data_IF_095258948035
#
_entry.id   IF_095258948035
#
_cell.length_a   1.000
_cell.length_b   1.000
_cell.length_c   1.000
_cell.angle_alpha   90.00
_cell.angle_beta   90.00
_cell.angle_gamma   90.00
#
_symmetry.space_group_name_H-M   'P 1'
#
loop_
_entity.id
_entity.type
_entity.pdbx_description
1 polymer ?
#
# COMPACT_ATOMS: atom_id res chain seq x y z
N UNK A 1 6.76 -23.10 17.72
CA UNK A 1 5.45 -22.36 17.41
C UNK A 1 4.75 -22.30 16.46
N UNK A 2 3.49 -22.96 16.69
CA UNK A 2 2.53 -23.30 15.20
C UNK A 2 2.81 -21.28 14.15
N UNK A 3 3.73 -21.07 13.61
CA UNK A 3 3.13 -20.27 12.59
C UNK A 3 1.62 -20.40 11.86
N UNK A 4 0.81 -18.90 12.13
CA UNK A 4 -0.23 -19.23 11.49
C UNK A 4 -0.31 -19.33 10.38
N UNK A 5 -0.84 -19.78 9.05
CA UNK A 5 -0.77 -19.51 7.56
C UNK A 5 -0.50 -18.16 7.61
N UNK A 6 0.29 -18.03 6.33
CA UNK A 6 0.61 -16.17 6.07
C UNK A 6 -0.83 -16.14 4.96
N UNK A 7 -0.77 -15.04 5.20
CA UNK A 7 -2.28 -14.14 4.63
C UNK A 7 -1.89 -13.97 3.23
N UNK A 8 -2.26 -13.94 2.15
CA UNK A 8 -2.17 -13.52 0.71
C UNK A 8 -3.19 -12.60 0.46
N UNK A 9 -2.77 -11.45 0.22
CA UNK A 9 -3.91 -10.56 -0.58
C UNK A 9 -3.38 -10.28 -1.82
N UNK A 10 -4.67 -9.53 -2.21
CA UNK A 10 -4.64 -8.86 -3.58
C UNK A 10 -3.98 -7.47 -3.81
N UNK A 11 -3.46 -6.82 -4.76
CA UNK A 11 -2.97 -5.28 -4.36
C UNK A 11 -3.71 -4.64 -6.08
N UNK A 12 -4.98 -3.89 -5.89
CA UNK A 12 -5.20 -2.97 -6.81
C UNK A 12 -4.42 -1.86 -7.16
N UNK A 13 -3.53 -1.67 -8.11
CA UNK A 13 -3.33 -0.05 -7.97
C UNK A 13 -4.07 0.39 -8.43
N UNK A 14 -4.14 1.68 -7.95
CA UNK A 14 -5.21 2.81 -7.73
C UNK A 14 -4.74 3.57 -9.44
N UNK A 15 -3.42 3.68 -9.59
CA UNK A 15 -2.67 3.99 -10.79
C UNK A 15 -2.88 3.50 -12.16
N UNK A 16 -3.03 2.44 -12.58
CA UNK A 16 -3.05 1.86 -13.68
C UNK A 16 -4.61 1.30 -14.03
N UNK A 17 -5.58 1.21 -13.05
CA UNK A 17 -6.85 0.81 -13.63
C UNK A 17 -7.79 1.86 -12.93
N UNK A 18 -9.02 1.91 -14.07
CA UNK A 18 -10.26 3.03 -13.52
C UNK A 18 -11.26 2.35 -12.86
N UNK A 19 -12.24 2.87 -11.90
CA UNK A 19 -13.04 3.13 -11.11
C UNK A 19 -13.72 1.32 -10.92
N UNK A 20 -14.47 1.30 -12.34
CA UNK A 20 -14.99 -0.11 -12.48
C UNK A 20 -13.81 -1.40 -12.27
N UNK A 21 -12.85 -1.14 -13.06
CA UNK A 21 -11.92 -2.16 -12.81
C UNK A 21 -11.31 -2.42 -11.71
N UNK A 22 -11.23 -1.27 -10.91
CA UNK A 22 -10.49 -1.80 -9.14
C UNK A 22 -11.49 -2.35 -8.45
N UNK A 23 -13.21 -2.60 -9.03
CA UNK A 23 -14.24 -2.69 -8.02
C UNK A 23 -14.54 -4.26 -8.43
N UNK A 24 -14.09 -4.37 -10.11
CA UNK A 24 -14.32 -5.47 -10.08
C UNK A 24 -12.84 -6.61 -9.84
N UNK A 25 -11.40 -5.99 -10.26
CA UNK A 25 -10.69 -6.99 -9.08
C UNK A 25 -11.10 -7.08 -7.32
N UNK A 26 -11.49 -6.48 -6.91
CA UNK A 26 -12.23 -6.90 -5.21
C UNK A 26 -12.69 -7.72 -5.57
N UNK A 27 -13.83 -7.96 -6.60
CA UNK A 27 -14.95 -9.14 -6.27
C UNK A 27 -13.90 -10.38 -7.25
N UNK A 28 -13.23 -10.00 -7.94
CA UNK A 28 -12.64 -11.16 -8.21
C UNK A 28 -11.60 -11.95 -7.09
N UNK A 29 -10.86 -11.39 -6.95
CA UNK A 29 -9.59 -11.74 -5.39
C UNK A 29 -10.28 -12.15 -4.79
N UNK A 30 -11.77 -11.75 -3.86
CA UNK A 30 -12.48 -12.52 -3.24
C UNK A 30 -12.91 -13.69 -3.84
N UNK A 31 -13.38 -13.91 -4.41
CA UNK A 31 -13.77 -15.28 -5.26
C UNK A 31 -12.96 -16.34 -5.56
N UNK A 32 -11.64 -16.02 -5.66
CA UNK A 32 -10.19 -16.01 -6.45
C UNK A 32 -9.66 -16.70 -4.76
N UNK A 33 -10.10 -16.39 -3.40
CA UNK A 33 -9.68 -17.07 -2.67
C UNK A 33 -8.18 -16.23 -1.77
N UNK A 34 -8.74 -15.14 -2.09
CA UNK A 34 -7.72 -13.91 -1.38
C UNK A 34 -7.90 -13.79 -0.35
N UNK A 35 -7.03 -13.30 0.90
CA UNK A 35 -7.28 -13.29 2.24
C UNK A 35 -7.78 -11.85 2.41
N UNK A 36 -7.31 -11.13 1.91
CA UNK A 36 -7.38 -9.41 1.97
C UNK A 36 -6.60 -8.63 0.33
N UNK A 37 -7.15 -7.39 0.72
CA UNK A 37 -7.10 -6.25 0.16
C UNK A 37 -6.47 -4.87 0.21
N UNK A 38 -4.73 -4.28 -0.80
CA UNK A 38 -4.48 -3.61 -0.31
C UNK A 38 -4.84 -2.69 -1.68
N UNK A 39 -4.92 -1.21 -1.33
CA UNK A 39 -5.47 0.19 -2.18
C UNK A 39 -4.53 1.08 -1.77
N UNK A 40 -3.90 1.13 -3.09
CA UNK A 40 -2.85 2.74 -2.91
C UNK A 40 -3.81 4.26 -3.10
N UNK A 41 -3.26 5.16 -2.53
CA UNK A 41 -3.62 5.93 -2.25
C UNK A 41 -2.68 7.36 -2.74
N UNK A 42 -3.24 7.73 -4.30
CA UNK A 42 -2.34 8.57 -4.84
C UNK A 42 -3.06 9.62 -5.55
N UNK A 43 -2.70 10.84 -6.07
CA UNK A 43 -3.29 11.92 -6.48
C UNK A 43 -2.68 11.87 -8.00
N UNK A 44 -1.53 11.71 -8.62
CA UNK A 44 -1.51 11.42 -9.53
C UNK A 44 -0.76 10.21 -10.33
N UNK A 45 -0.72 9.51 -11.35
CA UNK A 45 -0.11 8.16 -11.44
C UNK A 45 1.70 8.73 -11.55
N UNK A 46 2.10 7.26 -11.56
CA UNK A 46 3.63 7.51 -11.65
C UNK A 46 4.21 8.23 -12.84
N UNK A 47 3.58 7.65 -13.86
CA UNK A 47 3.54 8.08 -15.17
C UNK A 47 2.14 8.70 -15.89
N UNK A 48 1.99 9.30 -17.12
CA UNK A 48 0.66 9.18 -17.58
C UNK A 48 0.33 8.15 -18.87
N UNK A 49 0.92 7.24 -18.60
CA UNK A 49 0.06 6.14 -19.98
C UNK A 49 -0.38 5.19 -18.70
N UNK A 50 -0.09 5.09 -17.45
CA UNK A 50 -0.66 4.51 -16.04
C UNK A 50 -2.05 5.46 -16.19
N UNK A 51 -2.42 6.17 -16.55
CA UNK A 51 -3.60 7.22 -16.60
C UNK A 51 -4.52 7.32 -15.90
N UNK A 52 -4.35 6.61 -14.20
CA UNK A 52 -5.40 6.86 -13.22
C UNK A 52 -4.97 7.09 -11.92
N UNK A 53 -5.85 7.66 -11.38
CA UNK A 53 -5.95 7.90 -10.33
C UNK A 53 -6.95 8.57 -9.28
N UNK A 54 -8.26 7.45 -9.60
CA UNK A 54 -9.23 7.55 -8.33
C UNK A 54 -9.25 8.28 -7.32
N UNK A 55 -10.07 8.63 -6.51
CA UNK A 55 -9.82 9.07 -4.94
C UNK A 55 -10.16 7.43 -4.22
N UNK A 56 -9.23 7.25 -3.32
CA UNK A 56 -9.27 6.10 -3.20
C UNK A 56 -10.75 5.34 -1.69
N UNK A 57 -11.04 6.64 -1.07
CA UNK A 57 -11.68 6.83 -0.21
C UNK A 57 -13.33 6.54 -0.90
N UNK A 58 -13.44 6.66 -2.22
CA UNK A 58 -14.68 6.51 -2.70
C UNK A 58 -14.50 5.27 -3.21
N UNK A 59 -13.52 4.34 -3.72
CA UNK A 59 -13.09 3.42 -4.16
C UNK A 59 -13.33 2.40 -3.00
N UNK A 60 -12.74 2.62 -1.40
CA UNK A 60 -13.26 1.91 -0.91
C UNK A 60 -14.56 2.27 0.19
N UNK A 61 -15.35 3.10 -0.03
CA UNK A 61 -16.46 2.37 0.34
C UNK A 61 -17.48 2.17 -0.94
N UNK A 62 -16.89 1.73 -1.81
CA UNK A 62 -17.72 1.24 -3.25
C UNK A 62 -17.83 -0.45 -2.92
N UNK A 63 -15.90 -1.05 -2.40
CA UNK A 63 -15.62 -1.96 -2.23
C UNK A 63 -16.51 -2.54 -0.90
N UNK A 64 -16.81 -2.00 -0.12
CA UNK A 64 -17.79 -2.89 1.12
C UNK A 64 -18.72 -2.93 1.05
N UNK A 65 -19.41 -2.66 -0.33
CA UNK A 65 -20.75 -2.69 -0.51
C UNK A 65 -20.41 -4.09 -1.71
N UNK A 66 -19.51 -4.59 -2.30
CA UNK A 66 -18.79 -5.61 -3.60
C UNK A 66 -18.30 -6.95 -2.85
N UNK A 67 -17.36 -6.87 -1.57
CA UNK A 67 -16.77 -7.94 -0.90
C UNK A 67 -16.65 -7.77 0.47
N UNK A 68 -16.26 -8.59 0.87
CA UNK A 68 -16.17 -8.92 2.23
C UNK A 68 -15.00 -8.89 2.78
N UNK A 69 -13.74 -8.80 1.64
CA UNK A 69 -12.07 -8.98 1.89
C UNK A 69 -11.79 -7.66 3.13
N UNK A 70 -10.94 -7.86 3.89
CA UNK A 70 -10.40 -6.94 4.69
C UNK A 70 -9.86 -5.84 3.71
N UNK A 71 -9.43 -4.49 4.10
CA UNK A 71 -9.00 -3.83 3.22
C UNK A 71 -8.57 -2.89 3.77
N UNK A 72 -6.68 -2.66 3.50
CA UNK A 72 -5.80 -1.58 4.03
C UNK A 72 -5.25 -0.80 3.25
N UNK A 73 -5.38 0.70 3.42
CA UNK A 73 -4.92 1.29 2.58
C UNK A 73 -3.15 1.62 2.49
N UNK A 74 -2.88 1.56 1.03
CA UNK A 74 -1.01 1.17 1.01
C UNK A 74 -0.36 1.84 0.10
N UNK A 75 -0.36 3.46 0.62
CA UNK A 75 -0.44 3.66 1.77
C UNK A 75 -1.06 5.47 2.02
N UNK A 76 -2.23 6.16 2.62
CA UNK A 76 -2.22 6.94 3.15
C UNK A 76 -1.42 8.13 3.54
N UNK A 77 -0.88 8.90 3.35
CA UNK A 77 -0.38 10.14 3.62
C UNK A 77 -1.13 11.32 4.28
N UNK A 78 -0.98 11.74 5.66
CA UNK A 78 -2.22 12.40 6.82
C UNK A 78 -1.35 13.54 7.11
N UNK A 79 -0.73 14.03 5.93
CA UNK A 79 0.06 15.45 6.33
C UNK A 79 0.20 16.61 5.91
N UNK A 80 -0.24 16.51 4.53
CA UNK A 80 -0.22 17.59 3.64
C UNK A 80 -1.34 17.53 2.92
N UNK A 81 -1.62 16.55 1.86
CA UNK A 81 -2.61 16.64 0.58
C UNK A 81 -3.58 16.70 1.55
N UNK A 82 -3.53 15.27 2.24
CA UNK A 82 -4.75 15.29 3.48
C UNK A 82 -4.52 15.50 4.97
N UNK A 83 -4.93 16.56 5.76
CA UNK A 83 -5.24 16.54 6.73
C UNK A 83 -5.25 15.42 8.16
N UNK A 84 -4.29 15.53 9.27
CA UNK A 84 -5.11 14.21 9.62
C UNK A 84 -6.39 13.76 10.73
N UNK A 85 -7.44 14.80 10.70
CA UNK A 85 -8.56 15.32 10.65
C UNK A 85 -9.41 14.43 10.28
N UNK A 86 -9.13 14.62 8.32
CA UNK A 86 -10.39 13.96 7.48
C UNK A 86 -9.59 12.84 7.02
N UNK A 87 -8.54 12.37 7.05
CA UNK A 87 -7.75 10.75 7.17
C UNK A 87 -8.29 10.07 8.08
N UNK A 88 -9.11 10.72 9.76
CA UNK A 88 -9.38 10.19 10.69
C UNK A 88 -11.16 9.70 10.85
N UNK A 89 -11.68 10.64 10.06
CA UNK A 89 -13.07 10.74 9.65
C UNK A 89 -12.91 9.95 8.50
N UNK A 90 -12.21 9.87 8.08
CA UNK A 90 -12.58 9.45 6.62
C UNK A 90 -12.27 7.43 7.02
N UNK A 91 -11.22 7.32 7.34
CA UNK A 91 -11.01 5.75 8.09
C UNK A 91 -12.10 5.54 9.11
N UNK A 92 -12.45 6.80 10.30
CA UNK A 92 -13.92 5.94 10.75
C UNK A 92 -15.02 5.52 9.92
N UNK A 93 -15.34 6.00 9.17
CA UNK A 93 -16.28 5.72 7.59
C UNK A 93 -16.29 4.16 7.38
N UNK A 94 -15.04 4.53 6.94
CA UNK A 94 -14.38 2.92 6.45
C UNK A 94 -14.45 2.03 7.01
N UNK A 95 -14.25 1.96 8.51
CA UNK A 95 -13.96 0.85 9.22
C UNK A 95 -15.28 0.21 9.51
N UNK A 96 -16.75 1.59 9.58
CA UNK A 96 -18.00 1.38 10.06
C UNK A 96 -18.06 0.48 9.05
N UNK A 97 -17.94 0.73 7.45
CA UNK A 97 -18.47 0.58 6.46
C UNK A 97 -18.12 -1.04 5.75
N UNK A 98 -16.86 -1.66 6.41
CA UNK A 98 -16.47 -2.43 6.46
C UNK A 98 -16.37 -3.63 7.85
N UNK A 99 -17.68 -3.28 8.68
CA UNK A 99 -17.66 -4.10 9.55
C UNK A 99 -16.32 -4.02 10.45
N UNK A 100 -15.30 -3.25 10.71
CA UNK A 100 -14.59 -3.86 11.47
C UNK A 100 -12.97 -4.29 10.68
N UNK A 101 -13.09 -4.39 9.23
CA UNK A 101 -12.13 -5.09 8.95
C UNK A 101 -11.52 -3.97 7.79
N UNK A 102 -11.28 -2.90 8.04
CA UNK A 102 -10.23 -1.65 7.76
C UNK A 102 -8.88 -1.76 8.33
N UNK A 103 -8.00 -1.38 7.79
CA UNK A 103 -6.59 -1.21 8.40
C UNK A 103 -6.36 -0.17 7.58
N UNK A 104 -6.07 0.90 8.39
CA UNK A 104 -5.73 2.35 7.93
C UNK A 104 -3.43 2.41 7.64
N UNK A 105 -3.21 2.26 6.66
CA UNK A 105 -2.23 2.08 6.42
C UNK A 105 -1.51 3.45 5.88
N UNK A 106 -0.81 4.18 6.46
CA UNK A 106 -0.22 4.92 6.68
C UNK A 106 1.24 5.40 6.75
N UNK A 107 1.90 6.35 6.07
CA UNK A 107 3.36 7.06 5.07
C UNK A 107 3.56 8.28 5.14
N UNK A 108 4.75 8.43 5.21
CA UNK A 108 5.20 10.04 5.07
C UNK A 108 5.12 10.79 3.64
N UNK A 109 4.70 10.16 2.56
CA UNK A 109 4.15 10.61 1.48
C UNK A 109 5.45 10.56 0.19
N UNK A 110 5.31 11.04 -0.53
CA UNK A 110 6.20 11.20 -2.20
C UNK A 110 5.59 12.62 -2.50
N UNK A 111 6.42 13.46 -2.53
CA UNK A 111 6.53 14.61 -3.54
C UNK A 111 5.28 14.91 -4.33
N UNK A 112 5.57 13.56 -5.13
CA UNK A 112 4.25 13.07 -6.73
C UNK A 112 3.07 13.65 -6.37
N UNK A 113 2.59 13.27 -4.67
CA UNK A 113 1.01 13.31 -4.28
C UNK A 113 0.90 14.22 -3.52
N UNK A 114 1.91 14.94 -3.06
CA UNK A 114 1.65 15.85 -1.55
C UNK A 114 1.93 17.07 -2.17
N UNK A 115 2.70 17.68 -3.15
CA UNK A 115 2.72 18.72 -3.13
C UNK A 115 2.23 19.77 -3.71
N UNK A 116 0.59 19.03 -4.61
CA UNK A 116 -0.05 19.91 -4.84
C UNK A 116 -0.91 20.50 -4.83
N UNK A 117 -0.96 21.60 -3.51
CA UNK A 117 -1.32 22.60 -3.03
C UNK A 117 0.00 23.38 -3.02
N UNK A 118 1.01 23.03 -3.51
CA UNK A 118 1.61 24.30 -3.45
C UNK A 118 3.12 24.38 -2.25
N UNK A 119 2.67 23.81 -1.57
CA UNK A 119 3.68 23.92 -0.18
C UNK A 119 5.31 23.09 -0.83
N UNK A 120 5.92 23.62 -0.25
CA UNK A 120 7.19 23.27 -0.16
C UNK A 120 7.70 21.21 0.25
N UNK A 121 8.07 20.79 -0.30
CA UNK A 121 8.55 19.24 0.37
C UNK A 121 9.57 19.22 0.88
N UNK A 122 8.95 18.84 2.27
CA UNK A 122 10.21 19.09 3.78
C UNK A 122 10.93 17.40 3.29
N UNK A 123 11.75 18.08 4.42
CA UNK A 123 12.97 16.78 4.01
C UNK A 123 12.43 15.67 5.38
N UNK A 124 13.12 14.58 4.87
CA UNK A 124 12.49 13.17 5.45
C UNK A 124 12.35 13.56 6.93
N UNK A 125 13.59 14.00 7.68
CA UNK A 125 12.89 14.00 9.49
C UNK A 125 11.57 15.06 9.36
N UNK A 126 11.58 15.88 8.94
CA UNK A 126 10.14 16.78 9.01
C UNK A 126 9.14 15.93 8.96
N UNK A 127 9.05 15.44 7.75
CA UNK A 127 7.87 14.00 7.15
C UNK A 127 7.58 12.71 7.97
N UNK A 128 8.67 13.02 8.92
CA UNK A 128 8.25 11.73 10.18
C UNK A 128 7.87 12.23 11.43
N UNK A 129 8.24 13.28 11.46
CA UNK A 129 7.94 14.15 12.40
C UNK A 129 6.29 14.84 12.17
N UNK A 130 6.22 15.31 11.00
CA UNK A 130 4.29 15.44 10.53
C UNK A 130 3.75 13.98 10.96
N UNK A 131 4.31 12.58 10.51
CA UNK A 131 3.82 11.66 10.38
C UNK A 131 2.98 11.43 12.23
N UNK A 132 4.18 11.34 12.90
CA UNK A 132 3.87 10.48 14.33
C UNK A 132 3.18 11.46 14.85
N UNK A 133 2.94 13.70 14.50
CA UNK A 133 2.02 14.01 15.10
C UNK A 133 0.51 13.57 14.42
N UNK A 134 0.33 13.42 13.19
CA UNK A 134 -0.42 13.07 12.72
C UNK A 134 -1.17 11.92 13.21
N UNK A 135 -0.69 10.84 13.23
CA UNK A 135 -1.34 9.62 14.03
C UNK A 135 -1.56 9.85 15.76
N UNK A 136 -1.09 10.37 15.80
CA UNK A 136 -1.44 10.74 17.10
C UNK A 136 -2.60 12.00 17.09
N UNK A 137 -3.00 12.68 16.52
CA UNK A 137 -3.73 13.52 16.28
C UNK A 137 -5.38 12.62 16.11
N UNK A 138 -5.02 11.31 14.94
CA UNK A 138 -6.27 10.64 14.58
C UNK A 138 -6.53 9.87 15.88
N UNK A 139 -5.43 9.04 16.41
CA UNK A 139 -6.20 8.31 17.58
C UNK A 139 -6.80 9.11 18.37
N UNK A 140 -6.62 9.78 18.25
CA UNK A 140 -6.78 11.49 19.72
C UNK A 140 -8.44 11.40 19.02
N UNK A 141 -8.67 11.94 18.02
CA UNK A 141 -10.19 12.12 17.39
C UNK A 141 -10.74 11.27 17.33
N UNK A 142 -10.54 9.57 17.18
CA UNK A 142 -11.26 8.36 17.56
C UNK A 142 -11.72 8.04 18.86
N UNK A 143 -11.35 8.68 19.94
CA UNK A 143 -12.01 8.35 21.22
C UNK A 143 -13.37 9.16 20.97
N UNK A 144 -13.79 10.04 20.51
CA UNK A 144 -14.93 10.56 20.06
C UNK A 144 -15.48 11.74 21.02
N UNK A 145 -14.08 12.05 21.96
CA UNK A 145 -14.17 13.43 22.24
C UNK A 145 -14.19 14.72 21.77
N UNK A 146 -14.28 15.51 21.75
CA UNK A 146 -13.97 17.09 21.48
C UNK A 146 -12.24 17.09 21.59
N UNK A 147 -11.40 17.64 20.32
CA UNK A 147 -10.10 17.51 20.74
C UNK A 147 -9.91 19.07 20.34
N UNK A 148 -8.90 19.28 20.99
CA UNK A 148 -8.03 20.71 21.01
C UNK A 148 -6.35 20.19 20.92
N UNK A 149 -5.88 20.40 19.27
CA UNK A 149 -4.50 19.92 19.26
C UNK A 149 -3.65 21.13 19.03
N UNK A 150 -2.67 21.82 19.80
CA UNK A 150 -2.05 22.95 19.25
C UNK A 150 -0.63 22.14 18.92
N UNK A 151 -0.13 21.40 17.64
CA UNK A 151 1.34 20.90 17.75
C UNK A 151 2.01 21.45 17.74
N UNK A 152 3.72 20.96 16.64
CA UNK A 152 4.38 21.92 15.62
C UNK A 152 3.97 21.78 14.60
N UNK A 153 3.39 20.95 13.59
CA UNK A 153 2.92 20.87 12.46
C UNK A 153 1.13 20.87 12.12
N UNK A 154 0.78 20.36 13.30
CA UNK A 154 -1.28 20.91 12.82
C UNK A 154 -1.78 21.26 14.21
N UNK A 155 -2.60 22.40 13.94
CA UNK A 155 -3.51 22.96 14.81
C UNK A 155 -4.77 22.44 14.89
N UNK A 156 -5.61 21.80 15.42
CA UNK A 156 -7.43 21.71 15.55
C UNK A 156 -7.52 21.61 16.60
N UNK A 157 -9.02 22.37 16.24
CA UNK A 157 -9.81 23.11 16.82
C UNK A 157 -11.42 22.62 17.07
N UNK A 158 -11.57 22.45 18.49
CA UNK A 158 -13.30 22.09 18.64
C UNK A 158 -13.65 20.85 17.96
N UNK A 159 -12.51 19.88 17.45
CA UNK A 159 -12.74 18.62 16.81
C UNK A 159 -13.60 17.49 16.80
N UNK A 160 -14.36 16.89 16.70
CA UNK A 160 -14.87 15.78 16.62
C UNK A 160 -15.53 14.67 15.41
N UNK A 161 -15.10 13.66 16.14
CA UNK A 161 -15.85 12.58 15.38
C UNK A 161 -17.20 11.84 15.76
N UNK A 162 -18.27 11.86 15.15
CA UNK A 162 -19.07 11.74 15.55
C UNK A 162 -19.47 10.51 14.93
N UNK A 163 -19.11 9.51 13.97
CA UNK A 163 -19.21 7.95 13.75
C UNK A 163 -18.73 7.32 14.69
N UNK A 164 -19.13 6.98 14.95
CA UNK A 164 -18.84 5.86 16.08
C UNK A 164 -18.19 4.56 16.00
N UNK A 165 -17.01 4.75 16.75
CA UNK A 165 -16.22 2.99 16.67
C UNK A 165 -16.68 2.13 18.04
N UNK A 166 -16.83 0.92 17.80
CA UNK A 166 -16.53 -0.08 18.49
C UNK A 166 -15.21 -0.26 18.94
N UNK A 167 -14.40 -0.31 18.05
CA UNK A 167 -12.89 -0.86 17.96
C UNK A 167 -12.43 0.01 16.75
N UNK A 168 -11.45 0.75 16.73
CA UNK A 168 -10.76 1.74 15.77
C UNK A 168 -9.42 0.84 14.91
N UNK A 169 -9.73 1.12 13.71
CA UNK A 169 -9.00 0.28 13.22
C UNK A 169 -7.40 0.12 13.50
N UNK A 170 -6.91 -0.36 13.08
CA UNK A 170 -5.25 -0.65 13.40
C UNK A 170 -4.44 0.65 12.36
N UNK A 171 -3.01 0.91 12.58
CA UNK A 171 -2.82 1.88 12.07
C UNK A 171 -1.02 0.74 12.04
N UNK A 172 -1.47 0.77 10.32
CA UNK A 172 0.02 0.12 9.76
C UNK A 172 0.79 1.16 9.46
N UNK A 173 2.27 1.04 9.64
CA UNK A 173 2.89 2.33 9.12
C UNK A 173 3.95 2.36 8.17
N UNK A 174 4.36 2.74 7.22
CA UNK A 174 5.20 2.64 5.83
C UNK A 174 6.51 2.87 6.35
N UNK A 175 7.38 1.79 6.19
CA UNK A 175 8.91 2.26 6.65
C UNK A 175 10.06 1.46 5.26
N UNK A 176 10.63 2.12 4.37
CA UNK A 176 11.72 1.85 3.43
C UNK A 176 13.48 2.24 3.73
N UNK A 177 13.26 2.41 5.49
CA UNK A 177 14.85 3.04 5.73
C UNK A 177 14.36 2.82 7.03
N UNK A 178 16.15 2.90 7.80
CA UNK A 178 15.98 3.00 9.17
C UNK A 178 14.78 3.31 10.34
N UNK A 179 15.06 4.54 10.26
CA UNK A 179 14.32 5.79 10.78
C UNK A 179 12.94 5.73 10.47
N UNK A 180 12.28 5.52 9.19
CA UNK A 180 10.64 4.85 9.16
C UNK A 180 10.40 3.44 9.69
N UNK A 181 11.44 2.50 9.62
CA UNK A 181 11.04 1.61 10.43
C UNK A 181 11.19 2.02 12.09
N UNK A 182 12.21 2.68 12.60
CA UNK A 182 11.88 3.17 13.97
C UNK A 182 10.77 3.50 14.32
N UNK A 183 10.24 4.50 13.63
CA UNK A 183 8.87 5.20 13.49
C UNK A 183 8.38 4.00 13.76
N UNK A 184 7.78 3.46 12.67
CA UNK A 184 6.90 2.19 12.37
C UNK A 184 6.26 1.20 13.53
N UNK A 185 7.61 0.99 14.30
CA UNK A 185 7.62 0.55 15.28
C UNK A 185 7.29 1.33 16.45
N UNK A 186 7.55 2.69 16.66
CA UNK A 186 7.11 3.34 17.30
C UNK A 186 5.66 3.34 17.85
N UNK A 187 5.23 3.76 16.69
CA UNK A 187 4.03 4.56 16.36
C UNK A 187 2.49 3.59 15.82
N UNK A 188 2.96 2.43 15.51
CA UNK A 188 2.04 1.89 14.56
C UNK A 188 1.45 0.64 15.12
N UNK A 189 1.06 -0.03 14.72
CA UNK A 189 -0.08 -1.11 15.05
C UNK A 189 0.47 -2.09 14.54
N UNK A 190 1.31 -2.26 12.95
CA UNK A 190 1.94 -3.28 12.24
C UNK A 190 3.09 -2.44 11.05
N UNK A 191 3.71 -2.85 10.31
CA UNK A 191 4.43 -2.89 9.42
C UNK A 191 4.16 -3.18 7.86
N UNK A 192 4.66 -1.89 7.14
CA UNK A 192 4.01 -2.01 5.83
C UNK A 192 5.38 -1.84 4.79
N UNK A 193 6.17 -2.62 4.27
CA UNK A 193 6.87 -2.28 3.01
C UNK A 193 6.53 -2.63 1.96
N UNK A 194 7.30 -2.34 0.58
CA UNK A 194 7.55 -2.65 -0.70
C UNK A 194 9.15 -3.48 -0.93
N UNK A 195 9.47 -3.56 -0.06
CA UNK A 195 11.04 -4.12 -0.25
C UNK A 195 11.16 -5.43 0.99
N UNK A 196 11.83 -6.37 0.72
CA UNK A 196 12.18 -7.53 1.46
C UNK A 196 13.27 -7.48 2.17
N UNK A 197 13.64 -6.38 2.98
CA UNK A 197 14.62 -5.92 3.24
C UNK A 197 15.08 -6.94 4.69
N UNK A 198 15.56 -7.50 5.10
CA UNK A 198 15.59 -8.60 6.31
C UNK A 198 16.06 -7.88 7.32
N UNK A 199 16.82 -7.09 7.36
CA UNK A 199 17.53 -6.27 8.45
C UNK A 199 16.53 -5.41 9.03
N UNK A 200 15.72 -4.35 7.96
CA UNK A 200 14.60 -3.60 8.35
C UNK A 200 13.53 -4.31 9.32
N UNK A 201 13.42 -5.25 8.92
CA UNK A 201 12.01 -6.57 9.43
C UNK A 201 12.77 -6.96 10.44
N UNK A 202 14.01 -7.19 10.89
CA UNK A 202 14.20 -7.65 11.80
C UNK A 202 14.50 -6.69 13.17
N UNK A 203 14.81 -5.18 12.76
CA UNK A 203 14.81 -4.33 13.78
C UNK A 203 13.29 -3.75 14.21
N UNK A 204 12.38 -4.06 13.00
CA UNK A 204 10.56 -3.93 13.64
C UNK A 204 10.53 -5.05 14.08
N UNK A 205 10.78 -6.20 14.37
CA UNK A 205 10.52 -7.31 15.44
C UNK A 205 10.68 -7.35 16.64
N UNK A 206 12.53 -6.93 16.42
CA UNK A 206 13.09 -5.99 17.71
C UNK A 206 12.38 -5.57 18.69
N UNK A 207 11.84 -4.06 18.03
CA UNK A 207 11.37 -3.37 18.31
C UNK A 207 9.53 -3.24 18.94
N UNK A 208 8.83 -4.09 18.12
CA UNK A 208 7.23 -3.94 18.09
C UNK A 208 7.32 -5.52 18.17
N UNK A 209 7.21 -6.47 19.06
CA UNK A 209 7.34 -7.95 18.67
C UNK A 209 5.75 -8.21 18.96
N UNK A 210 5.98 -9.06 18.27
CA UNK A 210 4.19 -9.74 17.79
C UNK A 210 3.45 -8.88 16.93
N UNK A 211 3.29 -7.77 16.55
CA UNK A 211 3.02 -6.82 15.55
C UNK A 211 3.27 -7.17 14.17
N UNK A 212 2.07 -7.48 13.28
CA UNK A 212 1.99 -8.54 12.15
C UNK A 212 3.19 -7.11 11.06
N UNK A 213 3.69 -7.55 10.12
CA UNK A 213 4.48 -6.92 9.33
C UNK A 213 3.69 -7.32 7.73
N UNK A 214 3.38 -6.57 6.74
CA UNK A 214 2.77 -6.71 5.57
C UNK A 214 4.11 -6.44 4.45
N UNK A 215 4.59 -7.17 3.54
CA UNK A 215 4.91 -6.46 2.29
C UNK A 215 4.29 -6.80 0.96
N UNK A 216 4.37 -5.67 -0.14
CA UNK A 216 3.41 -5.61 -1.15
C UNK A 216 4.80 -5.90 -2.21
N UNK A 217 3.87 -6.82 -3.34
CA UNK A 217 5.09 -7.48 -4.34
C UNK A 217 4.79 -7.08 -5.35
N UNK A 218 5.46 -7.02 -6.73
CA UNK A 218 4.52 -6.92 -7.65
C UNK A 218 4.91 -8.06 -8.65
N UNK A 219 3.96 -8.09 -9.88
CA UNK A 219 4.15 -8.98 -11.13
C UNK A 219 3.66 -8.70 -12.13
N UNK A 220 4.05 -9.30 -13.27
CA UNK A 220 3.43 -8.96 -14.69
C UNK A 220 3.10 -10.19 -15.69
N UNK A 221 1.84 -10.46 -15.53
CA UNK A 221 1.26 -11.74 -15.78
C UNK A 221 0.96 -11.50 -17.05
N UNK A 222 1.23 -12.18 -18.01
CA UNK A 222 0.98 -12.32 -19.24
C UNK A 222 1.10 -13.73 -20.17
N UNK A 223 1.14 -13.82 -21.56
CA UNK A 223 1.02 -15.29 -22.20
C UNK A 223 2.58 -15.92 -22.02
N UNK A 224 3.69 -14.76 -22.17
CA UNK A 224 4.83 -15.20 -22.35
C UNK A 224 5.42 -14.17 -21.47
N UNK A 225 6.64 -14.51 -21.15
CA UNK A 225 7.96 -13.50 -20.27
C UNK A 225 8.01 -12.21 -21.00
N UNK A 226 7.78 -12.46 -22.20
CA UNK A 226 8.60 -11.03 -23.15
C UNK A 226 8.01 -10.19 -22.73
N UNK A 227 6.56 -10.71 -23.45
CA UNK A 227 5.21 -9.66 -23.20
C UNK A 227 4.86 -9.39 -22.37
N UNK A 228 5.19 -9.95 -20.68
CA UNK A 228 5.25 -9.37 -19.15
C UNK A 228 5.95 -8.27 -19.26
N UNK A 229 7.38 -8.43 -19.80
CA UNK A 229 8.37 -7.68 -19.33
C UNK A 229 8.39 -6.61 -19.86
N UNK A 230 7.40 -6.36 -20.96
CA UNK A 230 7.27 -5.25 -22.07
C UNK A 230 6.01 -4.54 -21.48
N UNK A 231 4.77 -5.09 -20.82
CA UNK A 231 3.67 -4.18 -19.78
C UNK A 231 4.87 -3.69 -18.32
N UNK A 232 5.72 -4.49 -17.91
CA UNK A 232 5.91 -4.16 -16.14
C UNK A 232 6.76 -2.76 -16.84
N UNK A 233 8.30 -2.92 -17.60
CA UNK A 233 8.97 -1.50 -18.56
C UNK A 233 8.14 -0.53 -19.06
N UNK A 234 7.26 -1.09 -19.38
CA UNK A 234 6.00 0.55 -20.64
C UNK A 234 5.52 0.93 -18.91
N UNK A 235 4.53 0.33 -18.07
CA UNK A 235 3.89 0.94 -17.33
C UNK A 235 4.55 1.47 -15.58
N UNK A 236 5.09 0.48 -15.54
CA UNK A 236 6.15 0.53 -14.08
C UNK A 236 7.35 0.60 -13.72
N UNK A 237 8.35 0.85 -15.19
CA UNK A 237 9.55 1.28 -15.01
C UNK A 237 10.52 2.44 -13.73
N UNK A 238 9.36 2.61 -13.71
CA UNK A 238 9.54 4.01 -11.84
C UNK A 238 10.23 3.17 -10.95
N UNK A 239 9.53 1.59 -10.98
CA UNK A 239 10.04 0.31 -9.63
C UNK A 239 11.50 0.49 -9.45
N UNK A 240 12.47 0.54 -10.88
CA UNK A 240 13.64 0.33 -11.10
C UNK A 240 14.60 1.55 -10.44
N UNK A 241 13.90 3.04 -10.20
CA UNK A 241 14.25 4.00 -9.82
C UNK A 241 15.22 3.66 -8.38
N UNK A 242 16.30 3.90 -8.18
CA UNK A 242 17.27 3.41 -6.97
C UNK A 242 17.07 4.98 -5.70
N UNK A 243 17.38 4.69 -4.72
CA UNK A 243 17.26 5.90 -4.26
C UNK A 243 16.26 6.44 -3.33
N UNK A 244 16.33 8.07 -3.07
CA UNK A 244 14.88 8.46 -2.63
C UNK A 244 14.29 9.15 -3.94
N UNK A 245 14.69 8.71 -5.02
CA UNK A 245 13.55 9.00 -6.36
C UNK A 245 12.39 9.15 -5.90
N UNK A 246 11.62 8.07 -6.34
CA UNK A 246 10.39 7.63 -6.14
C UNK A 246 9.68 8.75 -5.05
N UNK A 247 10.69 9.27 -4.11
CA UNK A 247 9.82 9.64 -3.29
C UNK A 247 10.39 11.84 -3.05
N UNK A 248 11.32 11.88 -4.12
CA UNK A 248 11.47 13.09 -4.34
C UNK A 248 11.10 13.89 -5.73
N UNK A 249 10.61 12.86 -6.80
CA UNK A 249 10.31 13.40 -7.63
C UNK A 249 8.91 14.02 -7.95
N UNK A 250 8.70 15.38 -8.59
CA UNK A 250 7.43 15.71 -8.15
C UNK A 250 5.97 15.69 -9.13
N UNK A 251 6.47 14.95 -10.41
CA UNK A 251 5.19 15.07 -11.23
C UNK A 251 5.46 13.90 -12.26
N UNK A 252 4.61 13.24 -12.92
CA UNK A 252 4.60 12.48 -13.86
C UNK A 252 5.75 12.11 -14.78
N UNK A 253 5.79 13.71 -15.54
CA UNK A 253 7.12 13.72 -16.76
C UNK A 253 8.72 13.13 -15.89
N UNK A 254 8.84 13.76 -14.48
CA UNK A 254 10.08 13.42 -14.39
C UNK A 254 10.68 12.15 -13.59
N UNK A 255 9.16 11.25 -13.79
CA UNK A 255 9.72 9.77 -13.69
C UNK A 255 9.81 9.28 -15.03
N UNK A 256 8.93 9.22 -15.86
CA UNK A 256 8.76 8.95 -17.42
C UNK A 256 10.51 9.73 -17.52
N UNK A 257 10.88 10.63 -17.56
CA UNK A 257 12.18 11.04 -17.17
C UNK A 257 13.37 10.20 -16.99
N UNK A 258 13.19 10.00 -15.99
CA UNK A 258 13.88 8.65 -15.00
C UNK A 258 14.24 7.93 -15.46
N UNK A 259 13.36 7.13 -15.35
CA UNK A 259 12.52 5.81 -16.06
C UNK A 259 13.32 5.25 -17.19
N UNK A 260 14.02 6.56 -18.18
CA UNK A 260 14.76 5.98 -19.38
C UNK A 260 16.30 5.67 -18.97
N UNK A 261 16.18 5.87 -17.92
CA UNK A 261 17.47 4.72 -17.49
C UNK A 261 17.45 3.28 -17.31
N UNK A 262 16.17 3.04 -16.63
CA UNK A 262 15.64 1.78 -16.74
C UNK A 262 15.57 1.01 -17.60
N UNK A 263 16.59 -0.50 -17.99
CA UNK A 263 16.30 -1.11 -19.22
C UNK A 263 15.19 -2.24 -19.05
N UNK A 264 15.32 -3.00 -19.81
CA UNK A 264 13.94 -4.16 -20.18
C UNK A 264 14.32 -5.10 -19.14
N UNK A 265 15.85 -5.41 -19.30
CA UNK A 265 16.59 -6.23 -18.67
C UNK A 265 16.70 -6.43 -17.26
N UNK A 266 17.03 -5.34 -16.85
CA UNK A 266 16.73 -5.01 -15.12
C UNK A 266 15.42 -4.94 -14.40
N UNK A 267 13.88 -5.13 -15.47
CA UNK A 267 12.86 -5.17 -15.18
C UNK A 267 12.78 -6.71 -15.24
N UNK A 268 12.89 -7.24 -16.47
CA UNK A 268 13.18 -8.78 -16.07
C UNK A 268 13.66 -9.63 -14.96
N UNK A 269 15.02 -8.89 -14.74
CA UNK A 269 15.72 -9.60 -13.23
C UNK A 269 14.84 -9.14 -11.97
N UNK A 270 13.67 -8.35 -12.14
CA UNK A 270 13.36 -7.33 -10.69
C UNK A 270 11.99 -7.81 -10.47
N UNK A 271 11.42 -7.94 -11.72
CA UNK A 271 9.96 -8.45 -11.82
C UNK A 271 9.27 -10.12 -11.97
N UNK A 272 8.44 -10.82 -11.53
CA UNK A 272 8.28 -11.85 -12.21
C UNK A 272 7.34 -11.78 -13.19
N UNK A 273 7.39 -12.18 -14.30
CA UNK A 273 6.78 -11.69 -15.63
C UNK A 273 6.71 -12.96 -16.14
N UNK A 274 5.40 -12.55 -16.77
CA UNK A 274 4.77 -14.11 -17.75
C UNK A 274 3.95 -15.44 -16.65
N UNK A 275 3.31 -16.21 -17.29
CA UNK A 275 2.73 -17.19 -16.73
C UNK A 275 3.37 -18.55 -15.58
N UNK A 276 4.36 -18.73 -15.52
CA UNK A 276 5.66 -19.49 -15.08
C UNK A 276 4.65 -20.13 -13.37
N UNK A 277 4.20 -21.11 -13.34
CA UNK A 277 4.01 -21.15 -11.98
C UNK A 277 4.87 -21.38 -10.88
N UNK A 278 5.86 -21.85 -11.44
CA UNK A 278 7.31 -22.17 -9.94
C UNK A 278 7.68 -20.45 -9.83
N UNK A 279 8.23 -19.57 -10.42
CA UNK A 279 8.31 -18.42 -10.67
C UNK A 279 7.28 -17.48 -9.49
N UNK A 280 6.17 -17.52 -9.79
CA UNK A 280 4.98 -17.13 -8.67
C UNK A 280 5.03 -17.58 -7.54
N UNK A 281 4.68 -18.85 -7.25
CA UNK A 281 4.88 -19.34 -5.88
C UNK A 281 6.34 -19.73 -5.34
N UNK A 282 7.42 -19.03 -5.38
CA UNK A 282 9.02 -18.67 -5.30
C UNK A 282 8.58 -17.39 -4.82
N UNK A 283 8.27 -16.16 -5.34
CA UNK A 283 8.02 -14.99 -5.02
C UNK A 283 7.41 -15.00 -4.11
N UNK A 284 6.28 -15.39 -3.57
CA UNK A 284 5.12 -15.10 -2.01
C UNK A 284 6.19 -16.40 -1.10
N UNK A 285 6.94 -17.24 -1.51
CA UNK A 285 7.46 -18.08 -1.00
C UNK A 285 8.55 -17.38 -0.20
N UNK A 286 9.64 -16.44 -1.07
CA UNK A 286 10.27 -16.04 -0.67
C UNK A 286 10.08 -14.55 0.58
N UNK A 287 8.84 -14.07 0.00
CA UNK A 287 8.52 -13.48 0.80
C UNK A 287 7.99 -13.32 2.72
N UNK A 288 7.48 -15.12 2.82
CA UNK A 288 7.23 -15.54 3.80
C UNK A 288 7.80 -16.08 4.44
N UNK A 289 8.72 -16.70 4.20
CA UNK A 289 10.38 -16.96 4.79
C UNK A 289 11.44 -16.69 4.87
N UNK A 290 11.05 -14.59 4.50
CA UNK A 290 12.04 -13.95 5.20
C UNK A 290 10.99 -13.46 6.19
N UNK A 291 10.01 -13.62 7.26
CA UNK A 291 8.93 -13.77 8.00
C UNK A 291 7.65 -12.33 8.33
N UNK A 292 7.73 -12.28 6.68
CA UNK A 292 6.20 -11.87 6.59
C UNK A 292 5.09 -12.39 6.75
N UNK A 293 3.71 -12.00 8.01
CA UNK A 293 2.85 -12.25 8.03
C UNK A 293 1.68 -12.38 6.77
N UNK A 294 2.05 -11.00 6.05
CA UNK A 294 0.99 -10.67 5.29
C UNK A 294 1.77 -10.21 3.69
N UNK A 295 1.50 -11.21 2.87
CA UNK A 295 2.01 -10.25 1.19
C UNK A 295 1.08 -10.06 0.26
N UNK A 296 0.75 -8.92 -0.12
CA UNK A 296 0.00 -8.54 -1.41
C UNK A 296 0.84 -8.54 -2.25
N UNK A 297 -0.01 -9.08 -3.53
CA UNK A 297 0.42 -9.19 -4.72
C UNK A 297 -0.19 -8.25 -5.48
N UNK A 298 0.19 -6.72 -6.32
CA UNK A 298 0.45 -6.61 -7.72
C UNK A 298 0.20 -6.88 -9.12
N UNK A 299 -0.73 -6.85 -9.89
CA UNK A 299 -0.16 -7.17 -11.37
C UNK A 299 -0.41 -5.79 -11.69
N UNK A 300 0.51 -5.84 -12.73
CA UNK A 300 1.41 -5.05 -13.75
C UNK A 300 1.07 -5.33 -14.98
N UNK A 301 0.30 -4.18 -15.63
CA UNK A 301 -0.49 -4.62 -17.02
C UNK A 301 -1.81 -5.04 -16.88
N UNK A 302 -2.67 -4.92 -18.41
CA UNK A 302 -3.70 -5.64 -18.59
C UNK A 302 -4.27 -6.73 -18.33
N UNK A 303 -3.85 -8.03 -17.80
CA UNK A 303 -3.90 -8.95 -17.40
C UNK A 303 -4.49 -9.59 -16.21
N UNK A 304 -4.98 -8.33 -15.57
CA UNK A 304 -5.24 -8.44 -14.23
C UNK A 304 -6.60 -9.54 -13.87
N UNK A 305 -7.56 -10.09 -14.38
CA UNK A 305 -8.27 -10.89 -14.66
C UNK A 305 -7.65 -12.15 -14.91
N UNK A 306 -6.77 -12.58 -15.88
CA UNK A 306 -6.55 -13.89 -16.25
C UNK A 306 -5.56 -14.25 -14.72
N UNK A 307 -4.50 -12.93 -14.02
CA UNK A 307 -3.56 -13.13 -13.31
C UNK A 307 -4.44 -13.69 -11.74
N UNK A 308 -5.44 -13.40 -11.41
CA UNK A 308 -6.30 -13.27 -10.10
C UNK A 308 -6.68 -14.53 -10.29
N UNK A 309 -7.37 -15.25 -11.67
CA UNK A 309 -7.91 -16.49 -11.86
C UNK A 309 -6.64 -17.94 -11.57
N UNK A 310 -5.86 -17.38 -12.24
CA UNK A 310 -4.50 -18.06 -12.41
C UNK A 310 -3.90 -18.20 -10.83
N UNK A 311 -3.87 -17.36 -9.82
CA UNK A 311 -3.69 -17.30 -8.43
C UNK A 311 -4.37 -18.14 -7.77
N UNK A 312 -5.92 -18.25 -7.94
CA UNK A 312 -6.86 -18.52 -7.53
C UNK A 312 -7.16 -20.02 -7.61
N UNK A 313 -6.25 -20.55 -8.74
CA UNK A 313 -6.82 -21.32 -9.36
C UNK A 313 -5.27 -22.79 -9.27
N UNK A 314 -3.59 -22.06 -8.96
CA UNK A 314 -3.10 -22.80 -8.89
C UNK A 314 -1.86 -22.22 -8.07
N UNK A 315 -1.63 -20.90 -8.08
CA UNK A 315 -0.76 -20.40 -7.10
C UNK A 315 -0.85 -20.38 -5.49
N UNK A 316 -2.00 -19.69 -4.87
CA UNK A 316 -2.10 -20.00 -3.79
C UNK A 316 -2.65 -21.47 -2.84
N UNK A 317 -2.92 -22.36 -4.16
CA UNK A 317 -3.30 -23.80 -3.54
C UNK A 317 -1.89 -24.17 -3.75
N UNK A 318 -0.86 -24.12 -4.23
CA UNK A 318 0.69 -24.19 -4.30
C UNK A 318 1.30 -23.81 -3.14
N UNK A 319 1.21 -22.52 -2.81
CA UNK A 319 1.65 -22.17 -1.71
C UNK A 319 1.36 -22.51 -0.32
N UNK A 320 0.09 -22.43 -0.19
CA UNK A 320 -0.75 -23.21 1.11
C UNK A 320 -0.55 -24.84 1.12
N UNK A 321 0.03 -25.41 0.42
CA UNK A 321 0.37 -26.55 0.69
C UNK A 321 -1.26 -27.78 -0.08
N UNK A 322 -2.19 -27.16 -0.14
CA UNK A 322 -3.20 -27.45 -0.18
C UNK A 322 -3.79 -27.74 -1.65
#
# INVERSE_FOLDING_TARGET
MTHATPLIGYFPSTEEYDPAQLLEQAALAERAGFDGLWVSDHFHPWNDEQGQSPFVWSIIGAMSQLCRLPVTTAVTCPTMRMQPTIVAQAAATANVLLDGRFTLGVGSGEALNEHIHGDAWPSADVRLDMLREAVAVIRELWTGKVVDHHGEHFTVENARIYTRLSDPPPIHVSGFGKRSTELAAEIGDGYITTSPDSELLGLFRERAPGRPASIGTKVSFARTEDEGVQHAHRLWANAGLPGELAQVLPAPEHFEQASKLVTKESTRSSVVCGSDLDRHVAQLRECIDAGFDQVYVANMGPYYADMIEFYGERVLPAVRGT
#
